data_IF_950263588148
#
_entry.id   IF_950263588148
#
_cell.length_a   1.000
_cell.length_b   1.000
_cell.length_c   1.000
_cell.angle_alpha   90.00
_cell.angle_beta   90.00
_cell.angle_gamma   90.00
#
_symmetry.space_group_name_H-M   'P 1'
#
loop_
_entity.id
_entity.type
_entity.pdbx_description
1 polymer ?
#
# COMPACT_ATOMS: atom_id res chain seq x y z
N UNK A 1 26.66 -13.84 19.37
CA UNK A 1 25.82 -13.42 20.11
C UNK A 1 24.43 -13.70 20.22
N UNK A 2 23.84 -14.19 21.11
CA UNK A 2 22.81 -14.72 21.26
C UNK A 2 21.38 -13.76 21.32
N UNK A 3 20.39 -13.87 20.55
CA UNK A 3 19.50 -12.76 20.26
C UNK A 3 18.23 -12.96 21.71
N UNK A 4 18.16 -12.23 22.49
CA UNK A 4 17.19 -11.79 23.20
C UNK A 4 15.88 -10.94 23.35
N UNK A 5 14.95 -11.32 23.42
CA UNK A 5 14.06 -10.60 22.94
C UNK A 5 13.15 -10.60 24.71
N UNK A 6 12.80 -9.30 24.80
CA UNK A 6 11.71 -8.69 26.08
C UNK A 6 10.60 -8.29 25.73
N UNK A 7 9.41 -9.19 26.68
CA UNK A 7 8.32 -8.50 26.39
C UNK A 7 8.03 -7.49 27.36
N UNK A 8 7.21 -6.25 26.87
CA UNK A 8 7.17 -5.88 28.24
C UNK A 8 5.53 -5.13 27.59
N UNK A 9 4.98 -4.80 28.84
CA UNK A 9 3.04 -4.70 28.71
C UNK A 9 2.93 -3.10 29.17
N UNK A 10 2.00 -2.51 29.25
CA UNK A 10 1.47 -1.23 30.01
C UNK A 10 1.39 -1.68 31.23
N UNK A 11 1.39 -2.76 32.63
CA UNK A 11 1.58 -2.83 33.44
C UNK A 11 2.98 -2.89 34.18
N UNK A 12 4.05 -2.86 33.13
CA UNK A 12 5.49 -2.68 33.44
C UNK A 12 5.73 -1.25 33.57
N UNK A 13 5.28 -0.37 33.13
CA UNK A 13 5.38 0.67 33.12
C UNK A 13 4.97 1.20 34.43
N UNK A 14 5.84 0.97 35.82
CA UNK A 14 5.95 1.79 36.74
C UNK A 14 5.64 3.03 37.27
N UNK A 15 5.44 4.09 36.15
CA UNK A 15 5.19 5.48 36.63
C UNK A 15 3.85 5.44 36.40
N UNK A 16 2.99 4.86 36.12
CA UNK A 16 1.27 5.12 35.39
C UNK A 16 0.79 4.57 36.95
N UNK A 17 0.26 5.46 37.36
CA UNK A 17 -1.56 4.85 38.37
C UNK A 17 -2.46 3.95 37.54
N UNK A 18 -2.83 2.62 38.19
CA UNK A 18 -3.94 2.12 37.37
C UNK A 18 -4.85 2.58 37.05
N UNK A 19 -5.60 3.89 37.48
CA UNK A 19 -6.28 4.83 37.28
C UNK A 19 -5.81 5.59 35.41
N UNK A 20 -4.80 5.90 35.88
CA UNK A 20 -4.02 6.42 34.43
C UNK A 20 -3.59 5.10 32.91
N UNK A 21 -3.49 3.95 33.76
CA UNK A 21 -3.52 2.54 33.09
C UNK A 21 -4.83 2.25 31.96
N UNK A 22 -5.64 2.60 32.73
CA UNK A 22 -7.31 2.28 32.42
C UNK A 22 -7.75 3.64 31.59
N UNK A 23 -7.20 4.92 31.78
CA UNK A 23 -7.64 5.84 30.76
C UNK A 23 -6.87 5.46 29.53
N UNK A 24 -5.59 5.25 29.47
CA UNK A 24 -4.74 5.01 28.50
C UNK A 24 -5.52 3.97 27.60
N UNK A 25 -5.61 2.68 28.21
CA UNK A 25 -6.15 1.59 27.57
C UNK A 25 -7.78 1.76 26.83
N UNK A 26 -9.01 2.29 27.59
CA UNK A 26 -9.91 3.53 27.12
C UNK A 26 -9.54 4.12 25.62
N UNK A 27 -8.71 4.65 25.76
CA UNK A 27 -8.11 5.50 24.71
C UNK A 27 -7.95 4.81 23.28
N UNK A 28 -7.96 3.50 23.12
CA UNK A 28 -7.30 2.85 21.89
C UNK A 28 -8.78 2.29 20.75
N UNK A 29 -8.75 2.25 20.03
CA UNK A 29 -9.34 1.46 18.98
C UNK A 29 -10.00 0.44 19.66
N UNK A 30 -10.88 -0.03 19.83
CA UNK A 30 -11.32 -1.24 20.20
C UNK A 30 -10.34 -2.31 20.17
N UNK A 31 -9.73 -2.72 18.65
CA UNK A 31 -9.54 -3.51 18.04
C UNK A 31 -7.81 -3.39 18.29
N UNK A 32 -7.23 -2.72 18.58
CA UNK A 32 -5.93 -2.28 19.16
C UNK A 32 -5.79 -2.34 20.43
N UNK A 33 -6.76 -2.22 21.60
CA UNK A 33 -6.60 -2.06 22.91
C UNK A 33 -5.67 -3.20 23.41
N UNK A 34 -6.17 -4.58 23.36
CA UNK A 34 -5.79 -5.74 23.61
C UNK A 34 -4.37 -5.73 23.39
N UNK A 35 -3.60 -5.59 22.46
CA UNK A 35 -2.48 -5.76 21.62
C UNK A 35 -1.92 -4.78 22.47
N UNK A 36 -1.69 -3.19 22.13
CA UNK A 36 -1.38 -2.85 22.76
C UNK A 36 -1.07 -2.37 24.40
N UNK A 37 -2.14 -3.05 25.34
CA UNK A 37 -2.00 -3.08 26.05
C UNK A 37 -1.44 -4.01 26.59
N UNK A 38 -1.51 -5.34 26.10
CA UNK A 38 -0.42 -6.30 27.18
C UNK A 38 0.98 -6.82 26.10
N UNK A 39 1.42 -6.42 25.43
CA UNK A 39 2.17 -6.90 24.69
C UNK A 39 2.45 -8.02 23.99
N UNK A 40 1.17 -8.39 24.09
CA UNK A 40 1.12 -9.98 23.41
C UNK A 40 0.77 -9.77 21.82
N UNK A 41 1.78 -10.71 21.03
CA UNK A 41 1.51 -10.52 19.47
C UNK A 41 0.40 -11.35 19.01
N UNK A 42 -0.90 -10.77 19.06
CA UNK A 42 -2.31 -11.71 19.03
C UNK A 42 -2.03 -12.29 17.25
N UNK A 43 -2.05 -13.59 17.41
CA UNK A 43 -1.50 -14.49 15.89
C UNK A 43 -3.19 -14.12 15.21
N UNK A 44 -2.88 -12.89 14.40
CA UNK A 44 -4.13 -11.84 13.83
C UNK A 44 -4.14 -10.59 14.58
N UNK A 45 -3.52 -10.14 15.35
CA UNK A 45 -3.49 -8.36 16.24
C UNK A 45 -2.28 -7.91 15.31
N UNK A 46 -2.31 -7.31 14.69
CA UNK A 46 -1.29 -6.43 13.84
C UNK A 46 -1.24 -6.47 12.13
N UNK A 47 -2.04 -7.36 11.73
CA UNK A 47 -2.33 -7.45 10.41
C UNK A 47 -2.99 -6.01 9.73
N UNK A 48 -2.48 -5.24 9.52
CA UNK A 48 -3.09 -4.09 8.53
C UNK A 48 -4.35 -4.07 7.87
N UNK A 49 -4.40 -5.74 6.82
CA UNK A 49 -5.42 -6.18 6.23
C UNK A 49 -6.01 -7.30 7.02
N UNK A 50 -7.12 -7.91 7.62
CA UNK A 50 -7.56 -8.71 8.47
C UNK A 50 -8.63 -9.43 7.47
N UNK A 51 -7.99 -9.80 6.56
CA UNK A 51 -9.72 -10.04 5.09
C UNK A 51 -9.07 -11.32 4.50
N UNK A 52 -9.61 -12.34 4.57
CA UNK A 52 -8.75 -13.71 3.64
C UNK A 52 -8.80 -13.36 2.23
N UNK A 53 -7.79 -14.14 1.98
CA UNK A 53 -7.02 -13.66 0.69
C UNK A 53 -8.75 -14.44 -0.48
N UNK A 54 -9.25 -15.31 -0.39
CA UNK A 54 -10.07 -15.92 -1.06
C UNK A 54 -11.58 -14.63 -1.46
N UNK A 55 -11.20 -13.82 -0.01
CA UNK A 55 -12.75 -13.36 -0.51
C UNK A 55 -12.39 -11.81 -1.35
N UNK A 56 -11.03 -11.75 -1.73
CA UNK A 56 -10.47 -10.70 -2.58
C UNK A 56 -9.46 -10.89 -3.76
N UNK A 57 -9.54 -12.57 -3.72
CA UNK A 57 -9.07 -13.20 -5.10
C UNK A 57 -10.62 -13.28 -6.08
N UNK A 58 -10.34 -13.28 -7.41
CA UNK A 58 -10.71 -13.48 -7.96
C UNK A 58 -10.52 -13.88 -9.45
N UNK A 59 -10.73 -14.79 -10.00
CA UNK A 59 -10.14 -15.67 -11.49
C UNK A 59 -9.63 -14.76 -12.77
N UNK A 60 -8.81 -14.54 -13.77
CA UNK A 60 -8.21 -13.52 -14.23
C UNK A 60 -9.69 -13.24 -15.46
N UNK A 61 -10.66 -12.46 -15.55
CA UNK A 61 -11.06 -12.28 -17.26
C UNK A 61 -10.81 -10.74 -18.36
N UNK A 62 -11.23 -10.66 -18.85
CA UNK A 62 -10.97 -10.04 -20.28
C UNK A 62 -12.25 -8.55 -19.69
N UNK A 63 -10.82 -8.16 -19.54
CA UNK A 63 -11.63 -6.57 -18.82
C UNK A 63 -12.11 -5.55 -19.77
N UNK A 64 -13.78 -5.12 -19.70
CA UNK A 64 -14.17 -4.34 -20.56
C UNK A 64 -13.25 -3.11 -21.35
N UNK A 65 -13.47 -2.60 -22.56
CA UNK A 65 -13.00 -1.68 -22.72
C UNK A 65 -12.89 -0.08 -22.41
N UNK A 66 -14.43 0.32 -21.60
CA UNK A 66 -14.48 1.62 -21.35
C UNK A 66 -14.28 1.47 -19.26
N UNK A 67 -13.79 0.59 -19.03
CA UNK A 67 -13.19 0.92 -17.99
C UNK A 67 -11.74 1.35 -17.73
N UNK A 68 -11.65 2.89 -16.89
CA UNK A 68 -10.74 3.39 -16.69
C UNK A 68 -9.64 2.75 -16.01
N UNK A 69 -8.54 2.39 -16.50
CA UNK A 69 -7.12 2.05 -16.41
C UNK A 69 -5.71 2.92 -15.57
N UNK A 70 -5.32 2.60 -14.84
CA UNK A 70 -4.65 3.18 -14.21
C UNK A 70 -2.91 1.94 -13.72
N UNK A 71 -1.96 2.27 -14.09
CA UNK A 71 -1.25 1.68 -13.52
C UNK A 71 -0.56 2.45 -12.16
N UNK A 72 -0.05 1.97 -11.05
CA UNK A 72 0.84 2.31 -10.06
C UNK A 72 1.82 2.09 -9.60
N UNK A 73 3.14 2.86 -9.57
CA UNK A 73 4.51 2.61 -9.51
C UNK A 73 4.77 2.38 -7.73
N UNK A 74 5.49 1.44 -7.33
CA UNK A 74 6.59 2.17 -5.90
C UNK A 74 7.61 1.40 -6.15
N UNK A 75 8.65 2.45 -6.20
CA UNK A 75 10.22 2.99 -6.68
C UNK A 75 11.06 2.06 -5.88
N UNK A 76 12.04 1.49 -6.01
CA UNK A 76 12.37 1.06 -5.24
C UNK A 76 14.13 -0.08 -5.70
N UNK A 77 15.06 0.11 -4.85
CA UNK A 77 16.32 -0.39 -5.26
C UNK A 77 16.76 -1.38 -4.09
N UNK A 78 17.17 -1.40 -2.75
CA UNK A 78 17.29 -2.24 -1.86
C UNK A 78 15.72 -2.68 -1.66
N UNK A 79 14.76 -2.41 -1.46
CA UNK A 79 13.12 -2.95 -1.36
C UNK A 79 13.05 -2.80 -2.82
N UNK A 80 12.89 -3.91 -3.28
CA UNK A 80 11.92 -3.97 -4.60
C UNK A 80 11.14 -2.57 -5.04
N UNK A 81 11.38 -2.44 -5.97
CA UNK A 81 10.09 -1.61 -6.73
C UNK A 81 9.26 -2.82 -7.19
N UNK A 82 7.79 -2.15 -7.36
CA UNK A 82 6.11 -2.60 -7.64
C UNK A 82 5.74 -1.91 -9.00
N UNK A 83 5.34 -2.55 -9.38
CA UNK A 83 3.71 -2.07 -10.03
C UNK A 83 2.88 -3.19 -10.02
N UNK A 84 1.19 -2.04 -10.47
CA UNK A 84 0.25 -2.93 -10.21
C UNK A 84 -0.20 -2.22 -11.39
N UNK A 85 -1.27 -2.74 -12.22
CA UNK A 85 -2.37 -2.61 -13.21
C UNK A 85 -3.60 -2.39 -12.49
N UNK A 86 -4.69 -1.23 -12.52
CA UNK A 86 -5.98 -1.31 -11.84
C UNK A 86 -6.74 -0.80 -12.88
N UNK A 87 -7.93 -1.45 -12.54
CA UNK A 87 -8.83 -1.27 -13.74
C UNK A 87 -10.20 -1.00 -12.88
N UNK A 88 -11.10 0.00 -13.29
CA UNK A 88 -12.30 0.42 -12.24
C UNK A 88 -13.67 0.05 -12.77
N UNK A 89 -14.38 -0.96 -12.58
CA UNK A 89 -15.36 -0.95 -12.76
C UNK A 89 -16.23 0.28 -12.00
N UNK A 90 -16.50 1.33 -13.06
CA UNK A 90 -17.62 2.94 -12.23
C UNK A 90 -19.19 2.07 -12.26
N UNK A 91 -19.46 1.44 -12.61
CA UNK A 91 -21.01 1.11 -12.12
C UNK A 91 -21.36 0.47 -11.19
N UNK A 92 -20.66 -0.45 -10.96
CA UNK A 92 -20.56 -1.44 -9.00
C UNK A 92 -19.54 -0.63 -8.43
N UNK A 93 -18.66 -0.03 -8.92
CA UNK A 93 -17.54 0.90 -7.87
C UNK A 93 -16.42 -0.32 -7.24
N UNK A 94 -15.99 -1.95 -8.26
CA UNK A 94 -14.93 -2.46 -7.91
C UNK A 94 -13.47 -1.78 -8.49
N UNK A 95 -12.88 -1.93 -7.68
CA UNK A 95 -11.44 -1.94 -8.25
C UNK A 95 -10.49 -3.39 -8.16
N UNK A 96 -9.93 -3.52 -9.54
CA UNK A 96 -9.61 -5.02 -10.00
C UNK A 96 -7.91 -4.83 -10.02
N UNK A 97 -6.89 -5.85 -9.40
CA UNK A 97 -5.78 -5.69 -9.30
C UNK A 97 -5.67 -6.61 -10.29
N UNK A 98 -5.20 -6.63 -11.91
CA UNK A 98 -5.45 -6.91 -12.80
C UNK A 98 -3.67 -7.64 -13.58
N UNK A 99 -2.51 -6.99 -12.91
CA UNK A 99 -1.54 -7.37 -13.27
C UNK A 99 -0.39 -6.82 -11.80
N UNK A 100 0.57 -7.51 -11.70
CA UNK A 100 1.69 -7.34 -10.36
C UNK A 100 2.61 -7.61 -11.48
N UNK A 101 4.02 -6.57 -11.34
CA UNK A 101 4.95 -6.58 -11.01
C UNK A 101 6.09 -6.49 -10.17
N UNK A 102 6.85 -6.94 -10.02
CA UNK A 102 8.24 -7.16 -8.65
C UNK A 102 9.47 -7.10 -9.09
N UNK A 103 10.22 -6.31 -9.18
CA UNK A 103 11.69 -6.01 -9.67
C UNK A 103 12.54 -5.62 -8.42
N UNK A 104 13.44 -6.35 -7.98
CA UNK A 104 14.68 -5.87 -7.40
C UNK A 104 15.72 -5.76 -7.97
N UNK A 105 16.52 -4.53 -7.74
CA UNK A 105 18.10 -4.30 -8.69
C UNK A 105 17.98 -3.89 -9.67
N UNK A 106 16.55 -3.50 -10.35
CA UNK A 106 16.64 -3.25 -11.55
C UNK A 106 16.47 -1.89 -11.87
N UNK A 107 17.08 -1.11 -12.91
CA UNK A 107 17.00 0.36 -13.13
C UNK A 107 15.75 0.73 -13.70
N UNK A 108 15.32 1.82 -13.85
CA UNK A 108 14.35 2.61 -14.00
C UNK A 108 13.84 2.21 -16.13
N UNK A 109 15.30 1.67 -16.83
CA UNK A 109 14.90 1.41 -17.93
C UNK A 109 14.57 -0.02 -18.27
N UNK A 110 15.14 -0.87 -16.65
CA UNK A 110 14.99 -1.68 -16.95
C UNK A 110 13.09 -2.35 -16.72
N UNK A 111 12.55 -1.96 -15.89
CA UNK A 111 11.60 -1.68 -15.54
C UNK A 111 10.58 -1.35 -16.55
N UNK A 112 11.02 -0.15 -16.55
CA UNK A 112 10.22 0.20 -17.94
C UNK A 112 9.65 -0.67 -19.39
N UNK A 113 10.66 -1.36 -19.46
CA UNK A 113 10.83 -2.30 -20.76
C UNK A 113 9.76 -3.62 -19.90
N UNK A 114 9.69 -3.67 -18.99
CA UNK A 114 9.06 -4.71 -18.90
C UNK A 114 7.57 -4.81 -18.45
N UNK A 115 7.45 -2.88 -18.10
CA UNK A 115 5.83 -2.63 -18.04
C UNK A 115 5.25 -2.37 -19.38
N UNK A 116 6.18 -1.57 -20.34
CA UNK A 116 5.52 -1.21 -21.75
C UNK A 116 4.61 -2.10 -22.06
N UNK A 117 4.46 -3.67 -21.85
CA UNK A 117 3.76 -4.68 -22.48
C UNK A 117 2.38 -4.25 -21.92
N UNK A 118 2.35 -3.71 -21.02
CA UNK A 118 0.81 -3.54 -20.06
C UNK A 118 0.17 -2.41 -21.16
N UNK A 119 0.99 -1.82 -21.74
CA UNK A 119 0.08 -0.53 -22.89
C UNK A 119 1.22 0.75 -22.88
N UNK A 120 1.50 1.09 -23.71
CA UNK A 120 2.27 2.37 -23.88
C UNK A 120 1.14 3.70 -23.74
N UNK A 121 -0.10 3.55 -23.77
CA UNK A 121 -0.82 4.43 -23.44
C UNK A 121 -1.21 4.56 -21.96
N UNK A 122 -1.39 3.51 -21.27
CA UNK A 122 -1.51 3.47 -19.78
C UNK A 122 -1.09 4.64 -19.04
N UNK A 123 -1.54 5.39 -17.63
CA UNK A 123 -1.00 6.61 -17.08
C UNK A 123 -0.32 5.70 -16.09
N UNK A 124 0.44 6.26 -15.46
CA UNK A 124 1.46 5.40 -14.41
C UNK A 124 1.55 6.42 -13.39
N UNK A 125 0.21 6.16 -12.02
CA UNK A 125 1.05 7.00 -10.89
C UNK A 125 2.07 6.64 -10.09
N UNK A 126 2.57 7.36 -9.48
CA UNK A 126 3.64 7.45 -8.71
C UNK A 126 3.66 7.94 -7.00
N UNK A 127 4.62 7.30 -6.20
CA UNK A 127 4.60 8.17 -5.12
C UNK A 127 5.14 9.24 -4.71
N UNK A 128 4.77 10.10 -3.63
CA UNK A 128 5.80 11.13 -3.28
C UNK A 128 7.42 10.47 -2.49
N UNK A 129 8.07 9.98 -3.54
CA UNK A 129 8.91 8.79 -2.65
C UNK A 129 10.15 10.27 -1.93
N UNK A 130 10.07 10.15 -1.12
CA UNK A 130 10.53 10.91 0.19
C UNK A 130 11.26 10.21 0.99
N UNK A 131 12.26 9.37 0.55
CA UNK A 131 12.88 7.86 2.24
C UNK A 131 14.35 8.70 2.32
N UNK A 132 14.48 10.44 1.81
CA UNK A 132 15.72 10.80 2.11
C UNK A 132 15.04 12.17 2.23
N UNK A 133 14.93 12.75 3.61
CA UNK A 133 14.13 13.92 4.24
C UNK A 133 15.26 15.11 3.69
N UNK A 134 16.53 15.17 2.89
CA UNK A 134 17.36 15.42 2.25
C UNK A 134 16.96 15.89 0.70
N UNK A 135 16.37 15.36 0.12
CA UNK A 135 15.90 15.75 -0.99
C UNK A 135 14.52 15.51 -1.44
N UNK A 136 14.00 16.86 -1.37
CA UNK A 136 12.80 17.46 -1.70
C UNK A 136 12.33 16.99 -3.43
N UNK A 137 11.84 16.24 -4.38
CA UNK A 137 12.17 16.08 -5.93
C UNK A 137 12.39 14.70 -6.27
N UNK A 138 12.91 13.75 -5.24
CA UNK A 138 13.42 12.78 -5.26
C UNK A 138 12.60 11.40 -6.43
N UNK A 139 11.33 11.76 -5.98
CA UNK A 139 10.12 10.82 -6.99
C UNK A 139 10.42 12.08 -8.06
N UNK A 140 10.26 12.82 -8.22
CA UNK A 140 10.16 13.86 -9.60
C UNK A 140 11.23 13.41 -10.83
N UNK A 141 12.08 13.21 -9.98
CA UNK A 141 13.39 12.60 -10.54
C UNK A 141 13.20 11.19 -11.24
N UNK A 142 13.11 10.39 -10.68
CA UNK A 142 13.00 9.07 -10.74
C UNK A 142 11.77 9.09 -12.04
N UNK A 143 10.10 9.67 -11.58
CA UNK A 143 9.70 9.47 -13.03
C UNK A 143 9.79 10.09 -13.99
N UNK A 144 10.22 11.02 -14.22
CA UNK A 144 11.63 11.37 -15.20
C UNK A 144 12.21 10.46 -16.37
N UNK A 145 12.85 10.19 -15.20
CA UNK A 145 13.59 8.43 -15.60
C UNK A 145 12.85 7.60 -16.70
N UNK A 146 11.68 7.22 -15.79
CA UNK A 146 10.95 6.29 -16.33
C UNK A 146 10.10 7.03 -17.57
N UNK A 147 9.58 8.12 -17.37
CA UNK A 147 8.94 8.60 -18.82
C UNK A 147 10.07 8.79 -19.51
N UNK A 148 11.54 8.98 -19.57
CA UNK A 148 12.30 8.91 -20.77
C UNK A 148 12.73 7.71 -21.56
N UNK A 149 12.55 6.80 -20.54
CA UNK A 149 12.42 5.14 -21.48
C UNK A 149 10.72 5.13 -21.77
N UNK A 150 9.61 5.84 -21.75
CA UNK A 150 8.80 5.58 -22.76
C UNK A 150 7.31 5.29 -21.88
N UNK A 151 7.24 5.48 -20.35
CA UNK A 151 6.01 4.89 -19.66
C UNK A 151 5.78 6.69 -19.60
N UNK A 152 4.34 6.43 -19.64
CA UNK A 152 3.33 7.29 -19.45
C UNK A 152 2.92 7.53 -18.32
N UNK A 153 4.11 8.30 -17.41
CA UNK A 153 4.23 8.67 -16.07
C UNK A 153 2.62 10.51 -15.92
N UNK A 154 1.82 10.32 -14.99
CA UNK A 154 1.55 11.06 -14.53
C UNK A 154 2.12 12.63 -14.34
N UNK A 155 1.84 13.65 -14.67
CA UNK A 155 2.81 14.76 -14.39
C UNK A 155 2.97 14.95 -12.50
N UNK A 156 2.53 15.11 -11.82
CA UNK A 156 2.15 14.66 -10.10
C UNK A 156 1.92 13.45 -9.69
N UNK A 157 2.43 13.28 -8.04
CA UNK A 157 2.27 12.22 -7.54
C UNK A 157 0.90 12.15 -6.76
N UNK A 158 1.03 10.39 -6.45
CA UNK A 158 -0.78 10.38 -6.05
C UNK A 158 -1.16 11.24 -4.89
N UNK A 159 -2.12 11.79 -4.79
CA UNK A 159 -2.39 12.95 -3.66
C UNK A 159 -3.76 12.06 -3.89
N UNK A 160 -4.63 12.24 -2.71
CA UNK A 160 -6.16 12.31 -3.00
C UNK A 160 -7.03 13.07 -3.26
N UNK A 161 -7.98 13.44 -3.17
CA UNK A 161 -8.75 14.54 -3.98
C UNK A 161 -8.88 15.82 -3.78
N UNK A 162 -8.23 15.75 -1.82
CA UNK A 162 -8.42 17.12 -1.33
C UNK A 162 -6.59 17.78 -1.14
N UNK A 163 -6.01 17.33 -2.25
CA UNK A 163 -4.16 17.33 -2.42
C UNK A 163 -3.72 16.42 -1.15
N UNK A 164 -4.23 15.56 -0.06
CA UNK A 164 -3.29 15.42 1.32
C UNK A 164 -2.36 14.01 0.61
N UNK A 165 -1.45 13.53 1.25
CA UNK A 165 -0.62 12.03 0.99
C UNK A 165 -0.89 11.55 2.46
N UNK A 166 -1.67 10.20 2.95
CA UNK A 166 -2.12 10.19 3.82
C UNK A 166 -2.21 8.48 3.72
N UNK A 167 -1.12 8.09 4.22
CA UNK A 167 -0.94 6.47 4.53
C UNK A 167 -2.05 6.04 5.26
N UNK A 168 -2.38 6.27 6.31
CA UNK A 168 -3.47 5.47 6.97
C UNK A 168 -5.03 5.73 6.16
N UNK A 169 -5.25 6.67 5.41
CA UNK A 169 -6.49 7.09 5.32
C UNK A 169 -6.45 6.14 3.63
N UNK A 170 -5.34 6.15 3.35
CA UNK A 170 -5.17 4.96 1.93
C UNK A 170 -5.42 3.23 2.57
N UNK A 171 -5.11 3.13 3.56
CA UNK A 171 -5.33 1.60 3.97
C UNK A 171 -6.56 1.61 5.00
N UNK A 172 -7.42 2.09 5.18
CA UNK A 172 -8.61 2.48 5.73
C UNK A 172 -9.95 2.19 4.18
N UNK A 173 -9.32 3.31 3.25
CA UNK A 173 -10.12 2.89 2.03
C UNK A 173 -9.81 2.01 2.01
N UNK A 174 -8.61 0.95 1.37
CA UNK A 174 -8.46 0.13 0.39
C UNK A 174 -9.09 -1.22 1.77
N UNK A 175 -9.58 -1.10 3.01
CA UNK A 175 -9.94 -2.14 3.83
C UNK A 175 -11.35 -2.14 4.00
N UNK A 176 -11.90 -0.98 3.52
CA UNK A 176 -13.07 -0.95 3.79
C UNK A 176 -13.63 -1.34 1.91
N UNK A 177 -12.85 -0.81 1.20
CA UNK A 177 -13.37 -1.92 -0.12
C UNK A 177 -12.81 -3.19 -0.19
N UNK A 178 -12.02 -3.77 0.51
CA UNK A 178 -11.66 -5.57 0.47
C UNK A 178 -13.43 -5.72 1.21
N UNK A 179 -13.51 -5.59 2.28
CA UNK A 179 -14.90 -5.96 3.50
C UNK A 179 -15.84 -5.78 2.63
N UNK A 180 -16.31 -4.61 1.84
CA UNK A 180 -17.07 -4.57 0.89
C UNK A 180 -17.37 -5.42 -0.35
N UNK A 181 -15.96 -6.11 -0.82
CA UNK A 181 -16.03 -6.87 -2.14
C UNK A 181 -15.74 -5.96 -3.40
N UNK A 182 -15.68 -4.77 -3.02
CA UNK A 182 -15.28 -3.56 -4.20
C UNK A 182 -14.10 -3.58 -4.24
N UNK A 183 -12.86 -4.45 -3.83
CA UNK A 183 -11.55 -4.38 -4.31
C UNK A 183 -11.56 -6.10 -4.45
N UNK A 184 -11.02 -6.29 -5.71
CA UNK A 184 -10.93 -7.73 -6.41
C UNK A 184 -9.01 -8.43 -6.64
N UNK A 185 -8.59 -9.01 -6.52
CA UNK A 185 -7.03 -9.24 -7.05
C UNK A 185 -7.51 -10.53 -8.00
N UNK A 186 -6.45 -10.09 -9.38
CA UNK A 186 -6.24 -11.61 -9.92
C UNK A 186 -5.64 -12.68 -9.81
N UNK A 187 -5.95 -13.87 -9.89
CA UNK A 187 -5.25 -14.85 -9.08
C UNK A 187 -3.92 -15.46 -9.64
N UNK A 188 -3.56 -14.33 -10.85
CA UNK A 188 -2.09 -15.04 -11.42
C UNK A 188 -1.13 -14.92 -10.73
#
# INVERSE_FOLDING_TARGET
>A
MSRHVTFMTIDDAGHYTPAERAAIVAAYPAHEREARAKGIPVLGSGRIFPVPEELIACEPFRLPRWWPRIGALDFGWDHPSAAVELAWDTEADVVYVTKASRAAQQTPAMQALALKPWGEWLPFTWPRDGRRETLEGAGVALAKQYAAHGLNMLASHARFADGSVSVEAGLMEMLDRMQSGRLKVFST
#
